data_IF_044104718894
#
_entry.id   IF_044104718894
#
_cell.length_a   1.000
_cell.length_b   1.000
_cell.length_c   1.000
_cell.angle_alpha   90.00
_cell.angle_beta   90.00
_cell.angle_gamma   90.00
#
_symmetry.space_group_name_H-M   'P 1'
#
loop_
_entity.id
_entity.type
_entity.pdbx_description
1 polymer ?
#
# COMPACT_ATOMS: atom_id res chain seq x y z
N UNK A 1 -17.97 24.64 -20.44
CA UNK A 1 -18.48 23.36 -21.24
C UNK A 1 -17.56 22.99 -22.32
N UNK A 2 -17.60 21.84 -22.27
CA UNK A 2 -16.82 20.51 -22.65
C UNK A 2 -15.70 19.76 -21.25
N UNK A 3 -15.75 18.52 -21.12
CA UNK A 3 -16.07 17.46 -21.76
C UNK A 3 -16.13 16.43 -20.72
N UNK A 4 -17.55 15.60 -21.05
CA UNK A 4 -17.88 14.33 -19.65
C UNK A 4 -16.71 13.07 -20.50
N UNK A 5 -15.98 12.86 -20.14
CA UNK A 5 -15.99 11.23 -20.41
C UNK A 5 -14.48 10.86 -19.15
N UNK A 6 -14.91 10.01 -18.25
CA UNK A 6 -14.52 9.21 -17.83
C UNK A 6 -15.42 8.23 -16.22
N UNK A 7 -15.07 6.75 -16.19
CA UNK A 7 -15.80 5.86 -16.76
C UNK A 7 -16.98 5.86 -15.91
N UNK A 8 -17.99 6.02 -16.25
CA UNK A 8 -19.61 4.96 -15.30
C UNK A 8 -18.94 3.46 -15.71
N UNK A 9 -19.33 2.99 -14.37
CA UNK A 9 -19.23 1.57 -14.26
C UNK A 9 -20.20 0.58 -15.55
N UNK A 10 -19.61 0.47 -16.34
CA UNK A 10 -20.59 -0.88 -17.41
C UNK A 10 -21.64 -1.29 -16.57
N UNK A 11 -22.51 -1.31 -16.80
CA UNK A 11 -23.36 -1.62 -15.93
C UNK A 11 -23.64 -3.64 -16.96
N UNK A 12 -22.25 -4.43 -17.49
CA UNK A 12 -22.03 -5.42 -17.36
C UNK A 12 -21.88 -6.75 -16.47
N UNK A 13 -22.76 -6.22 -15.71
CA UNK A 13 -22.62 -7.49 -14.29
C UNK A 13 -23.02 -8.86 -14.82
N UNK A 14 -22.05 -9.93 -15.13
CA UNK A 14 -21.90 -10.95 -15.16
C UNK A 14 -22.71 -12.05 -14.24
N UNK A 15 -23.51 -12.70 -14.60
CA UNK A 15 -24.09 -13.93 -13.83
C UNK A 15 -23.64 -14.64 -12.64
N UNK A 16 -22.46 -14.22 -12.13
CA UNK A 16 -21.50 -14.96 -11.59
C UNK A 16 -21.74 -14.90 -9.80
N UNK A 17 -21.78 -13.31 -9.79
CA UNK A 17 -21.84 -13.05 -8.30
C UNK A 17 -23.55 -13.11 -7.52
N UNK A 18 -23.42 -13.69 -6.47
CA UNK A 18 -24.52 -13.90 -5.83
C UNK A 18 -25.02 -12.54 -5.32
N UNK A 19 -24.99 -11.65 -5.95
CA UNK A 19 -25.04 -9.92 -5.76
C UNK A 19 -25.70 -9.78 -6.35
N UNK A 20 -27.40 -8.73 -6.42
CA UNK A 20 -27.87 -8.45 -7.14
C UNK A 20 -28.39 -7.06 -6.82
N UNK A 21 -27.26 -5.71 -7.73
CA UNK A 21 -27.20 -4.22 -7.50
C UNK A 21 -28.86 -3.67 -7.96
N UNK A 22 -29.59 -3.02 -7.23
CA UNK A 22 -31.31 -2.95 -7.37
C UNK A 22 -31.03 -1.47 -7.92
N UNK A 23 -30.05 -0.68 -7.08
CA UNK A 23 -30.06 1.21 -7.37
C UNK A 23 -28.24 1.29 -7.00
N UNK A 24 -27.68 2.33 -7.93
CA UNK A 24 -26.16 3.17 -7.44
C UNK A 24 -26.80 4.39 -7.49
N UNK A 25 -26.45 5.53 -6.64
CA UNK A 25 -27.02 6.55 -6.99
C UNK A 25 -25.87 7.58 -6.16
N UNK A 26 -25.26 8.08 -6.62
CA UNK A 26 -23.96 9.71 -6.20
C UNK A 26 -24.82 10.20 -5.12
N UNK A 27 -24.66 10.06 -3.91
CA UNK A 27 -24.64 10.27 -2.29
C UNK A 27 -23.90 11.75 -2.20
N UNK A 28 -22.51 11.70 -2.88
CA UNK A 28 -21.33 13.36 -2.42
C UNK A 28 -20.20 12.77 -3.51
N UNK A 29 -20.04 13.86 -3.94
CA UNK A 29 -19.17 14.18 -4.62
C UNK A 29 -18.29 15.58 -4.58
N UNK A 30 -17.05 15.14 -4.29
CA UNK A 30 -16.06 16.36 -3.93
C UNK A 30 -14.68 15.55 -3.97
N UNK A 31 -13.57 15.85 -3.50
CA UNK A 31 -12.28 15.37 -3.81
C UNK A 31 -12.92 13.74 -3.46
N UNK A 32 -13.50 13.16 -2.56
CA UNK A 32 -14.13 11.75 -2.42
C UNK A 32 -15.21 11.86 -3.23
N UNK A 33 -15.60 10.95 -4.48
CA UNK A 33 -16.75 10.28 -4.61
C UNK A 33 -17.24 9.18 -3.95
N UNK A 34 -18.77 9.20 -3.40
CA UNK A 34 -19.62 8.25 -2.47
C UNK A 34 -20.60 8.24 -2.83
N UNK A 35 -21.24 7.14 -3.20
CA UNK A 35 -21.93 5.96 -3.73
C UNK A 35 -23.32 5.45 -2.57
N UNK A 36 -24.56 5.62 -2.81
CA UNK A 36 -25.60 4.99 -2.10
C UNK A 36 -25.62 3.65 -2.96
N UNK A 37 -25.39 2.97 -2.24
CA UNK A 37 -25.79 0.99 -3.19
C UNK A 37 -27.07 0.52 -2.56
N UNK A 38 -28.01 0.29 -3.18
CA UNK A 38 -29.00 -0.64 -3.14
C UNK A 38 -29.07 -1.93 -3.44
N UNK A 39 -29.19 -3.09 -2.41
CA UNK A 39 -28.74 -4.58 -3.30
C UNK A 39 -29.28 -5.36 -2.51
N UNK A 40 -29.39 -6.63 -2.98
CA UNK A 40 -29.64 -8.14 -2.34
C UNK A 40 -28.60 -9.21 -2.56
N UNK A 41 -28.19 -9.55 -1.28
CA UNK A 41 -27.20 -11.12 -2.04
C UNK A 41 -27.46 -12.06 -1.39
N UNK A 42 -27.01 -13.02 -1.84
CA UNK A 42 -27.14 -14.72 -1.75
C UNK A 42 -26.88 -14.67 0.51
N UNK A 43 -27.57 -15.41 0.79
CA UNK A 43 -27.59 -15.88 2.35
C UNK A 43 -26.71 -16.67 2.29
N UNK A 44 -26.05 -17.19 3.93
CA UNK A 44 -25.87 -18.68 3.77
C UNK A 44 -26.53 -20.11 3.70
N UNK A 45 -27.66 -19.18 4.39
CA UNK A 45 -28.49 -20.51 4.57
C UNK A 45 -29.30 -20.88 3.22
N UNK A 46 -28.80 -20.35 1.85
CA UNK A 46 -29.45 -20.55 0.58
C UNK A 46 -30.80 -19.45 -0.01
N UNK A 47 -31.16 -19.07 1.06
CA UNK A 47 -32.08 -17.59 0.78
C UNK A 47 -31.61 -16.55 0.17
N UNK A 48 -32.36 -15.45 -0.43
CA UNK A 48 -32.10 -14.31 -0.34
C UNK A 48 -32.03 -12.94 0.56
N UNK A 49 -31.61 -11.75 0.74
CA UNK A 49 -31.49 -11.20 1.62
C UNK A 49 -32.67 -9.99 1.19
N UNK A 50 -33.07 -9.34 2.32
CA UNK A 50 -33.94 -8.03 2.07
C UNK A 50 -33.31 -6.87 1.49
N UNK A 51 -33.57 -6.01 0.70
CA UNK A 51 -33.02 -5.10 0.59
C UNK A 51 -32.02 -4.18 1.29
N UNK A 52 -30.54 -4.22 1.65
CA UNK A 52 -29.77 -3.42 2.02
C UNK A 52 -29.26 -2.00 1.13
N UNK A 53 -29.02 -1.32 2.17
CA UNK A 53 -28.32 -0.18 1.43
C UNK A 53 -26.68 0.00 1.97
N UNK A 54 -25.63 0.46 1.73
CA UNK A 54 -24.56 0.75 1.84
C UNK A 54 -24.06 1.94 1.33
N UNK A 55 -23.05 2.82 1.96
CA UNK A 55 -22.39 4.10 1.16
C UNK A 55 -20.93 3.48 0.77
N UNK A 56 -20.38 3.62 -0.48
CA UNK A 56 -19.43 3.10 -0.52
C UNK A 56 -18.62 4.36 -1.18
N UNK A 57 -17.56 4.37 -0.71
CA UNK A 57 -16.06 5.22 -1.46
C UNK A 57 -15.33 4.66 -2.01
N UNK A 58 -15.65 5.31 -3.36
CA UNK A 58 -14.78 4.93 -4.69
C UNK A 58 -13.35 5.84 -4.85
N UNK A 59 -12.50 4.79 -4.78
CA UNK A 59 -10.95 5.20 -4.70
C UNK A 59 -10.21 4.96 -5.70
N UNK A 60 -10.73 3.56 -6.52
CA UNK A 60 -9.62 3.09 -7.41
C UNK A 60 -8.77 2.04 -6.85
N UNK A 61 -7.91 1.76 -7.76
CA UNK A 61 -6.48 0.81 -7.66
C UNK A 61 -5.60 1.85 -7.34
N UNK A 62 -4.55 1.71 -6.27
CA UNK A 62 -3.27 2.36 -6.35
C UNK A 62 -2.21 1.13 -6.16
N UNK A 63 -0.90 1.71 -6.24
CA UNK A 63 0.38 1.21 -5.85
C UNK A 63 1.43 1.63 -4.62
N UNK A 64 2.14 1.06 -4.03
CA UNK A 64 3.07 1.16 -2.98
C UNK A 64 4.28 0.08 -2.82
N UNK A 65 4.99 0.94 -2.50
CA UNK A 65 7.01 0.49 -2.73
C UNK A 65 7.13 0.33 -1.56
N UNK A 66 7.90 -0.96 -0.74
CA UNK A 66 8.63 -0.67 0.30
C UNK A 66 10.19 -0.82 -0.34
N UNK A 67 10.68 0.33 -0.15
CA UNK A 67 12.04 0.73 -0.75
C UNK A 67 13.09 0.29 -0.12
N UNK A 68 14.05 -0.83 0.23
CA UNK A 68 15.00 -1.11 1.05
C UNK A 68 16.93 -0.83 0.11
N UNK A 69 17.08 -0.32 0.59
CA UNK A 69 19.02 0.02 0.39
C UNK A 69 19.59 -1.27 1.23
N UNK A 70 19.86 -2.69 0.63
CA UNK A 70 20.31 -3.36 1.49
C UNK A 70 22.12 -2.88 1.67
N UNK A 71 22.98 -2.27 1.55
CA UNK A 71 24.26 -1.75 1.69
C UNK A 71 24.07 -1.07 2.74
N UNK A 72 22.78 -0.40 2.99
CA UNK A 72 22.93 0.72 4.52
C UNK A 72 21.95 -0.01 5.80
N UNK A 73 21.36 -1.04 5.53
CA UNK A 73 20.35 -1.77 5.94
C UNK A 73 19.88 -0.81 6.31
N UNK A 74 18.50 0.25 5.42
CA UNK A 74 18.03 1.20 5.48
C UNK A 74 16.47 1.02 4.91
N UNK A 75 15.07 2.06 5.00
CA UNK A 75 14.39 1.66 4.39
C UNK A 75 14.24 3.25 3.65
N UNK A 76 13.27 3.42 2.86
CA UNK A 76 13.13 5.15 2.46
C UNK A 76 11.74 4.91 2.51
N UNK A 77 11.16 6.18 3.50
CA UNK A 77 9.91 6.47 3.79
C UNK A 77 9.82 7.74 3.36
N UNK A 78 8.43 7.94 2.95
CA UNK A 78 8.06 9.46 2.97
C UNK A 78 6.97 10.20 4.24
N UNK A 79 7.62 11.13 4.32
CA UNK A 79 6.64 12.10 5.40
C UNK A 79 6.04 13.03 4.58
N UNK A 80 4.65 13.06 4.92
CA UNK A 80 3.52 14.03 4.24
C UNK A 80 2.74 14.33 5.13
N UNK A 81 1.44 14.59 5.13
CA UNK A 81 0.53 15.10 5.48
C UNK A 81 -0.28 14.58 5.14
N UNK A 82 -1.33 14.00 6.31
CA UNK A 82 -2.58 13.20 5.81
C UNK A 82 -4.08 13.63 6.70
N UNK A 83 -4.69 14.28 5.92
CA UNK A 83 -5.75 15.23 6.57
C UNK A 83 -6.69 14.07 7.08
N UNK A 84 -6.65 12.76 7.18
CA UNK A 84 -7.15 11.84 7.79
C UNK A 84 -6.75 11.60 9.20
N UNK A 85 -5.50 12.00 9.62
CA UNK A 85 -4.81 12.29 10.76
C UNK A 85 -5.05 13.04 11.45
N UNK A 86 -5.78 14.60 11.22
CA UNK A 86 -5.87 15.47 11.77
C UNK A 86 -5.83 15.41 13.68
N UNK A 87 -6.72 14.72 13.72
CA UNK A 87 -7.08 14.36 15.57
C UNK A 87 -5.79 13.82 15.86
N UNK A 88 -5.16 13.20 15.30
CA UNK A 88 -3.65 12.39 16.10
C UNK A 88 -3.43 13.46 16.93
N UNK A 89 -2.50 12.86 18.14
CA UNK A 89 -2.56 13.49 19.31
C UNK A 89 -0.69 14.17 19.17
N UNK A 90 -0.27 13.31 18.53
CA UNK A 90 1.40 13.97 18.41
C UNK A 90 1.73 14.33 17.19
N UNK A 91 0.80 13.57 15.83
CA UNK A 91 1.40 14.46 14.48
C UNK A 91 0.28 13.86 13.28
N UNK A 92 -0.06 14.94 12.10
CA UNK A 92 -0.98 14.58 11.21
C UNK A 92 0.16 14.23 9.69
N UNK A 93 1.02 14.29 10.19
CA UNK A 93 2.81 13.98 9.64
C UNK A 93 2.84 12.63 9.48
N UNK A 94 2.59 11.42 8.28
CA UNK A 94 2.62 10.56 8.83
C UNK A 94 4.09 9.71 7.90
N UNK A 95 4.54 8.80 8.75
CA UNK A 95 5.85 7.83 7.85
C UNK A 95 4.92 6.97 6.91
N UNK A 96 5.01 6.99 5.77
CA UNK A 96 4.59 5.76 4.49
C UNK A 96 5.37 5.67 3.45
N UNK A 97 4.93 4.28 2.78
CA UNK A 97 5.82 4.34 1.51
C UNK A 97 5.56 4.89 0.80
N UNK A 98 6.13 4.75 -0.19
CA UNK A 98 5.78 5.37 -1.85
C UNK A 98 4.37 5.27 -2.80
N UNK A 99 4.05 5.67 -2.79
CA UNK A 99 2.59 5.04 -3.19
C UNK A 99 2.07 6.29 -3.95
N UNK A 100 0.94 5.87 -4.73
CA UNK A 100 0.19 6.53 -5.93
C UNK A 100 -0.89 5.68 -6.67
N UNK A 101 -1.62 6.49 -7.24
CA UNK A 101 -3.16 5.85 -8.01
C UNK A 101 -2.58 5.92 -9.21
N UNK A 102 -3.03 4.42 -9.40
CA UNK A 102 -3.04 3.86 -11.06
C UNK A 102 -4.22 4.73 -11.99
N UNK A 103 -3.77 5.05 -12.81
CA UNK A 103 -4.83 5.82 -13.86
C UNK A 103 -5.26 4.71 -14.75
N UNK A 104 -6.07 4.77 -15.75
CA UNK A 104 -6.55 4.33 -16.24
C UNK A 104 -5.75 3.92 -17.94
N UNK A 105 -5.31 2.43 -17.82
CA UNK A 105 -4.22 1.77 -18.75
C UNK A 105 -2.94 2.06 -18.01
N UNK A 106 -2.74 2.43 -17.33
CA UNK A 106 -0.97 1.98 -16.30
C UNK A 106 -0.67 1.11 -15.81
N UNK A 107 0.38 0.62 -16.22
CA UNK A 107 -0.01 -1.39 -15.57
C UNK A 107 1.13 -0.98 -14.01
N UNK A 108 0.46 -1.42 -13.21
CA UNK A 108 0.96 -1.25 -11.53
C UNK A 108 2.44 -1.21 -11.35
N UNK A 109 3.64 -1.86 -12.14
CA UNK A 109 4.47 -1.78 -11.95
C UNK A 109 5.57 -0.80 -12.65
N UNK A 110 4.23 0.07 -13.75
CA UNK A 110 5.16 1.14 -14.14
C UNK A 110 5.00 2.65 -13.57
N UNK A 111 4.04 2.47 -12.26
CA UNK A 111 3.15 3.30 -11.44
C UNK A 111 4.04 3.11 -10.69
N UNK A 112 4.85 2.28 -9.87
CA UNK A 112 5.25 2.27 -8.74
C UNK A 112 6.46 2.72 -9.43
N UNK A 113 7.58 2.16 -10.19
CA UNK A 113 8.79 3.27 -11.06
C UNK A 113 8.45 4.63 -10.74
N UNK A 114 7.58 5.28 -11.47
CA UNK A 114 7.34 6.40 -11.74
C UNK A 114 7.13 7.36 -10.29
N UNK A 115 5.83 6.98 -9.33
CA UNK A 115 5.93 7.63 -7.98
C UNK A 115 6.97 7.47 -7.38
N UNK A 116 8.27 6.22 -7.79
CA UNK A 116 9.26 6.05 -6.52
C UNK A 116 10.16 7.35 -6.92
N UNK A 117 10.40 7.52 -8.38
CA UNK A 117 11.14 8.28 -9.23
C UNK A 117 10.43 9.92 -8.39
N UNK A 118 9.06 10.12 -7.73
CA UNK A 118 8.59 11.33 -7.98
C UNK A 118 8.63 11.92 -6.01
N UNK A 119 7.95 11.06 -5.83
CA UNK A 119 7.88 10.68 -4.28
C UNK A 119 9.34 10.51 -3.43
N UNK A 120 10.11 10.10 -3.83
CA UNK A 120 11.61 9.43 -3.10
C UNK A 120 12.76 9.62 -4.38
N UNK A 121 12.74 10.04 -5.62
CA UNK A 121 13.85 10.43 -6.50
C UNK A 121 14.64 8.78 -6.67
N UNK A 122 14.19 8.08 -6.17
CA UNK A 122 14.91 6.37 -6.50
C UNK A 122 14.37 5.78 -7.95
N UNK A 123 15.57 5.38 -7.92
CA UNK A 123 15.48 3.90 -9.37
C UNK A 123 15.00 2.64 -9.05
N UNK A 124 14.42 2.12 -9.13
CA UNK A 124 14.27 1.00 -8.85
C UNK A 124 15.01 -0.16 -9.67
N UNK A 125 15.29 -0.97 -8.90
CA UNK A 125 16.59 -2.49 -9.04
C UNK A 125 15.59 -3.47 -9.36
N UNK A 126 15.28 -4.10 -8.80
CA UNK A 126 14.41 -5.14 -8.54
C UNK A 126 13.16 -5.17 -8.27
N UNK A 127 12.23 -5.05 -8.65
CA UNK A 127 10.72 -5.36 -8.24
C UNK A 127 9.46 -6.64 -8.07
N UNK A 128 9.62 -6.50 -6.44
CA UNK A 128 9.10 -7.68 -6.69
C UNK A 128 7.53 -7.50 -5.96
N UNK A 129 6.21 -8.25 -6.17
CA UNK A 129 5.32 -7.71 -5.48
C UNK A 129 4.68 -8.76 -4.35
N UNK A 130 4.67 -8.03 -3.44
CA UNK A 130 4.49 -8.20 -2.36
C UNK A 130 2.93 -9.07 -2.08
N UNK A 131 2.10 -8.56 -2.50
CA UNK A 131 0.67 -8.86 -2.69
C UNK A 131 -0.24 -7.62 -3.02
N UNK A 132 -1.92 -8.17 -3.36
CA UNK A 132 -2.75 -6.73 -3.23
C UNK A 132 -3.89 -7.08 -2.44
N UNK A 133 -4.17 -5.78 -1.68
CA UNK A 133 -5.35 -6.08 -0.53
C UNK A 133 -6.15 -4.83 -0.98
N UNK A 134 -7.49 -4.98 -0.46
CA UNK A 134 -8.29 -4.12 -0.19
C UNK A 134 -7.98 -2.95 1.37
N UNK A 135 -8.16 -1.77 1.55
CA UNK A 135 -7.64 -1.40 2.19
C UNK A 135 -8.62 -0.69 3.34
N UNK A 136 -9.92 -1.45 2.88
CA UNK A 136 -11.15 -1.02 3.47
C UNK A 136 -12.17 -2.07 3.24
N UNK A 137 -12.19 -3.01 2.69
CA UNK A 137 -13.87 -3.46 2.04
C UNK A 137 -15.08 -3.30 2.30
N UNK A 138 -15.18 -2.83 3.55
CA UNK A 138 -16.73 -2.44 4.03
C UNK A 138 -17.47 -1.54 3.67
N UNK A 139 -16.20 -0.67 2.93
CA UNK A 139 -17.05 1.05 2.49
C UNK A 139 -16.53 1.50 1.39
N UNK A 140 -15.00 0.85 1.11
CA UNK A 140 -13.99 1.52 0.09
C UNK A 140 -13.92 0.57 -0.96
N UNK A 141 -13.56 1.00 -1.77
CA UNK A 141 -13.22 0.33 -3.56
C UNK A 141 -11.50 -0.20 -3.22
N UNK A 142 -11.10 0.96 -2.45
CA UNK A 142 -9.39 1.25 -2.74
C UNK A 142 -8.61 -0.38 -2.85
N UNK A 143 -7.65 -0.30 -3.40
CA UNK A 143 -7.16 -1.46 -3.42
C UNK A 143 -5.54 -1.28 -3.94
N UNK A 144 -4.65 -2.03 -2.87
CA UNK A 144 -2.94 -1.68 -2.97
C UNK A 144 -2.47 -2.40 -3.51
N UNK A 145 -1.96 -2.56 -4.89
CA UNK A 145 -0.89 -3.49 -5.22
C UNK A 145 0.72 -2.86 -4.36
N UNK A 146 1.01 -3.92 -3.68
CA UNK A 146 2.12 -3.60 -2.64
C UNK A 146 3.41 -4.66 -3.36
N UNK A 147 4.37 -3.41 -3.20
CA UNK A 147 5.71 -3.80 -3.91
C UNK A 147 6.76 -3.96 -3.01
N UNK A 148 7.95 -4.61 -3.51
CA UNK A 148 8.70 -4.17 -2.29
C UNK A 148 10.40 -4.39 -3.55
N UNK A 149 11.38 -3.26 -3.35
CA UNK A 149 12.39 -3.15 -4.76
C UNK A 149 13.78 -2.38 -3.66
N UNK A 150 14.29 -2.94 -4.86
CA UNK A 150 16.10 -2.30 -3.81
C UNK A 150 16.53 -1.44 -4.63
N UNK A 151 16.73 -0.39 -3.44
CA UNK A 151 17.44 0.98 -3.85
C UNK A 151 19.08 1.08 -3.52
N UNK A 152 18.96 2.73 -3.91
CA UNK A 152 20.25 3.07 -3.29
C UNK A 152 20.11 4.33 -2.51
N UNK A 153 19.95 4.48 -1.50
CA UNK A 153 19.34 5.49 -0.49
C UNK A 153 20.40 6.41 -0.48
N UNK A 154 22.05 6.77 -1.08
CA UNK A 154 22.86 7.71 -1.07
C UNK A 154 22.27 8.96 -1.12
N UNK A 155 22.72 10.02 -0.24
CA UNK A 155 22.51 11.12 -0.39
C UNK A 155 21.04 11.08 -0.43
N UNK A 156 19.78 11.09 -0.18
CA UNK A 156 18.62 10.76 -0.21
C UNK A 156 17.48 11.79 0.28
N UNK A 157 17.94 11.30 1.91
CA UNK A 157 17.50 11.60 3.42
C UNK A 157 17.58 13.32 3.55
N UNK A 158 16.67 13.62 4.16
CA UNK A 158 16.04 14.88 4.17
C UNK A 158 15.49 16.06 2.68
N UNK A 159 15.63 15.21 1.23
CA UNK A 159 15.31 16.18 0.13
C UNK A 159 14.00 16.71 0.32
N UNK A 160 13.40 17.15 -0.27
CA UNK A 160 11.97 17.62 -0.73
C UNK A 160 11.62 16.94 -2.23
N UNK A 161 10.59 16.03 -2.17
CA UNK A 161 10.49 15.85 -3.17
C UNK A 161 8.36 15.88 -3.68
N UNK A 162 7.97 15.22 -4.50
CA UNK A 162 6.66 15.48 -4.83
C UNK A 162 6.67 16.40 -6.56
N UNK A 163 5.51 16.34 -7.07
CA UNK A 163 5.21 17.27 -8.09
C UNK A 163 4.71 18.36 -8.25
N UNK A 164 5.83 19.23 -8.24
CA UNK A 164 5.29 20.84 -8.91
C UNK A 164 3.83 21.06 -9.42
N UNK A 165 3.19 21.62 -8.65
CA UNK A 165 1.56 21.99 -8.84
C UNK A 165 0.86 20.54 -8.40
N UNK A 166 1.07 19.85 -7.45
CA UNK A 166 0.38 19.04 -7.06
C UNK A 166 0.62 19.28 -5.78
N UNK A 167 -0.56 19.64 -4.42
CA UNK A 167 -0.83 19.57 -3.24
C UNK A 167 0.06 18.58 -2.59
N UNK A 168 1.02 18.30 -2.71
CA UNK A 168 2.12 17.27 -2.55
C UNK A 168 3.52 18.08 -1.78
N UNK A 169 3.38 17.96 -0.37
CA UNK A 169 4.90 18.62 0.70
C UNK A 169 5.56 17.13 1.32
N UNK A 170 6.67 16.30 0.18
CA UNK A 170 7.04 15.37 0.97
C UNK A 170 8.64 15.84 1.06
N UNK A 171 8.60 14.87 2.49
CA UNK A 171 10.07 14.75 2.92
C UNK A 171 10.39 13.00 2.99
N UNK A 172 11.79 13.07 2.22
CA UNK A 172 12.65 11.69 1.75
C UNK A 172 13.03 11.54 3.55
N UNK A 173 12.97 10.46 3.76
CA UNK A 173 13.45 10.24 5.37
C UNK A 173 14.19 8.75 5.19
N UNK A 174 15.55 8.44 4.87
CA UNK A 174 16.15 7.21 4.84
C UNK A 174 16.46 6.69 6.48
N UNK A 175 15.43 5.68 6.65
CA UNK A 175 15.80 5.46 8.08
C UNK A 175 16.52 3.83 8.22
N UNK A 176 17.70 4.00 8.81
CA UNK A 176 18.07 2.47 9.58
C UNK A 176 17.45 1.40 9.77
N UNK A 177 16.66 0.17 9.92
CA UNK A 177 16.63 -0.80 9.72
C UNK A 177 15.74 -0.96 10.91
N UNK A 178 16.70 -0.83 11.99
CA UNK A 178 16.76 -1.02 13.23
C UNK A 178 15.92 0.14 14.01
N UNK A 179 15.73 1.29 13.63
CA UNK A 179 15.32 2.40 13.82
C UNK A 179 13.66 2.42 13.39
N UNK A 180 13.37 1.93 12.32
CA UNK A 180 12.30 1.57 11.76
C UNK A 180 11.05 0.50 12.65
N UNK A 181 12.55 -0.79 12.70
CA UNK A 181 11.24 -1.89 13.33
C UNK A 181 11.10 -1.59 14.74
N UNK A 182 11.88 -0.23 15.52
CA UNK A 182 11.47 -0.04 16.86
C UNK A 182 10.20 1.11 16.97
N UNK A 183 9.89 1.41 15.77
CA UNK A 183 8.59 2.80 15.17
C UNK A 183 7.76 1.85 14.95
N UNK A 184 7.82 0.77 14.38
CA UNK A 184 6.55 -0.40 14.07
C UNK A 184 6.17 -0.63 15.25
N UNK A 185 7.18 -1.73 16.23
CA UNK A 185 6.77 -1.96 17.45
C UNK A 185 6.18 -1.06 18.48
N UNK A 186 6.26 -0.04 18.24
CA UNK A 186 6.27 0.96 19.40
C UNK A 186 4.80 1.85 18.86
N UNK A 187 4.33 2.03 17.62
CA UNK A 187 3.23 2.18 17.40
C UNK A 187 2.92 3.60 16.11
N UNK A 188 4.40 4.09 16.08
CA UNK A 188 4.75 5.82 15.80
C UNK A 188 4.69 5.32 13.74
N UNK A 189 4.40 4.01 13.29
CA UNK A 189 4.30 3.74 12.06
C UNK A 189 3.15 3.16 12.09
N UNK A 190 1.98 3.67 11.38
CA UNK A 190 0.76 3.12 12.50
C UNK A 190 -0.71 3.27 10.37
N UNK A 191 -0.07 3.42 9.78
CA UNK A 191 -0.70 3.19 8.48
C UNK A 191 -0.64 1.83 7.80
N UNK A 192 -1.63 1.40 7.40
CA UNK A 192 -2.11 0.07 6.90
C UNK A 192 -0.95 -0.68 6.00
N UNK A 193 -0.49 0.47 4.61
CA UNK A 193 0.21 0.05 4.04
C UNK A 193 1.89 0.12 4.08
N UNK A 194 2.28 1.06 5.27
CA UNK A 194 3.52 0.74 5.68
C UNK A 194 3.55 -0.60 6.70
N UNK A 195 2.55 -0.58 7.77
CA UNK A 195 2.32 -1.77 8.80
C UNK A 195 2.50 -2.94 7.88
N UNK A 196 1.98 -3.62 6.98
CA UNK A 196 2.04 -4.53 5.85
C UNK A 196 3.47 -4.80 5.59
N UNK A 197 3.64 -3.92 4.76
CA UNK A 197 5.34 -4.11 3.76
C UNK A 197 6.43 -4.22 4.75
N UNK A 198 6.67 -3.25 6.06
CA UNK A 198 7.42 -3.34 7.21
C UNK A 198 7.66 -4.82 7.56
N UNK A 199 6.18 -4.99 8.25
CA UNK A 199 5.89 -6.49 8.50
C UNK A 199 6.54 -8.00 7.77
N UNK A 200 6.37 -8.10 6.81
CA UNK A 200 6.39 -8.47 5.16
C UNK A 200 8.00 -8.68 5.17
N UNK A 201 8.92 -7.34 5.43
CA UNK A 201 10.14 -7.11 5.37
C UNK A 201 10.83 -8.34 6.82
N UNK A 202 10.53 -7.81 7.98
CA UNK A 202 10.31 -8.41 9.07
C UNK A 202 10.54 -9.56 8.95
N UNK A 203 9.44 -10.54 8.20
CA UNK A 203 9.58 -12.07 8.39
C UNK A 203 10.33 -12.45 7.72
N UNK A 204 10.82 -11.74 6.69
CA UNK A 204 11.87 -12.17 5.48
C UNK A 204 13.26 -12.18 5.81
N UNK A 205 13.48 -11.32 6.89
CA UNK A 205 14.82 -10.76 7.56
C UNK A 205 15.38 -12.21 8.50
N UNK A 206 13.49 -12.53 9.55
CA UNK A 206 13.37 -13.26 10.44
C UNK A 206 13.72 -14.73 9.72
N UNK A 207 13.12 -15.16 8.50
CA UNK A 207 13.31 -16.61 8.17
C UNK A 207 14.63 -16.39 7.54
N UNK A 208 15.63 -15.62 7.18
CA UNK A 208 16.87 -15.72 6.31
C UNK A 208 17.93 -15.87 7.68
N UNK A 209 17.93 -15.23 8.91
CA UNK A 209 18.80 -15.57 9.77
C UNK A 209 18.01 -17.27 10.41
N UNK A 210 17.00 -17.63 10.48
CA UNK A 210 16.95 -18.66 10.99
C UNK A 210 17.47 -20.16 9.69
N UNK A 211 17.64 -19.80 8.47
CA UNK A 211 18.05 -20.54 7.51
C UNK A 211 20.00 -20.45 8.15
N UNK A 212 20.63 -19.14 7.96
CA UNK A 212 21.74 -19.39 8.30
C UNK A 212 22.20 -19.58 9.61
N UNK A 213 21.59 -19.55 10.63
CA UNK A 213 21.62 -19.98 11.80
C UNK A 213 21.59 -21.70 11.98
N UNK A 214 20.95 -22.20 11.18
CA UNK A 214 20.38 -23.44 10.68
C UNK A 214 21.93 -24.25 9.91
N UNK A 215 22.31 -23.71 8.61
CA UNK A 215 23.46 -23.67 7.93
C UNK A 215 24.71 -23.79 9.06
N UNK A 216 24.80 -23.28 9.70
CA UNK A 216 25.83 -22.71 10.53
C UNK A 216 26.48 -23.99 11.68
N UNK A 217 25.59 -24.32 12.34
CA UNK A 217 24.83 -25.16 13.41
C UNK A 217 25.67 -26.96 12.58
N UNK A 218 24.64 -27.17 11.48
CA UNK A 218 25.27 -28.25 10.46
C UNK A 218 26.32 -28.24 10.11
N UNK A 219 27.00 -27.83 9.49
CA UNK A 219 28.69 -27.25 9.43
C UNK A 219 29.51 -27.06 10.33
N UNK A 220 29.31 -26.91 12.12
CA UNK A 220 30.37 -27.32 12.98
C UNK A 220 29.74 -28.65 13.34
N UNK A 221 28.70 -29.20 13.39
CA UNK A 221 28.44 -30.50 13.49
C UNK A 221 29.25 -31.97 12.64
N UNK A 222 29.31 -31.48 11.33
CA UNK A 222 30.20 -32.16 10.33
C UNK A 222 31.74 -32.12 10.57
N UNK A 223 32.06 -31.00 10.96
CA UNK A 223 33.32 -30.67 11.59
C UNK A 223 33.96 -31.39 12.79
N UNK A 224 33.13 -31.52 14.10
CA UNK A 224 32.69 -32.33 15.36
C UNK A 224 33.18 -33.75 14.89
N UNK A 225 32.77 -34.19 13.91
CA UNK A 225 32.85 -35.98 14.04
C UNK A 225 33.85 -36.87 13.14
N UNK A 226 34.82 -35.76 12.31
CA UNK A 226 35.71 -35.90 12.20
C UNK A 226 37.21 -36.10 13.00
N UNK A 227 37.03 -36.06 14.35
CA UNK A 227 38.44 -36.48 15.22
C UNK A 227 38.17 -37.63 15.94
#
# INVERSE_FOLDING_TARGET
MQNSNKPHIKTAFTSRLNVKILSSTQAYQGFLNILKIQLQHQLFNGKTSGVITRELMERGQAVAVLLYDPQRDAIIMVEQFRIGAINDPETSWLLELVAGVIEEGEQPEDVARRESMEEAKCALQELELIGHYYVSPGGCTEQIYLYFAVVDSEGLDGLLAGVPGESEDIRIKVLPWNNVETMLNNGKINNATALIGLQWLQIKKLSTKKIENRAGVEADQQLSTHQ
#
